data_IF_615951333645
#
_entry.id   IF_615951333645
#
_cell.length_a   1.000
_cell.length_b   1.000
_cell.length_c   1.000
_cell.angle_alpha   90.00
_cell.angle_beta   90.00
_cell.angle_gamma   90.00
#
_symmetry.space_group_name_H-M   'P 1'
#
loop_
_entity.id
_entity.type
_entity.pdbx_description
1 polymer ?
#
# COMPACT_ATOMS: atom_id res chain seq x y z
N UNK A 1 6.64 5.61 -23.70
CA UNK A 1 6.91 4.23 -23.46
C UNK A 1 5.89 3.74 -24.39
N UNK A 2 5.90 2.53 -25.04
CA UNK A 2 5.37 1.74 -26.29
C UNK A 2 4.16 0.72 -25.37
N UNK A 3 3.29 0.50 -25.54
CA UNK A 3 2.45 -0.39 -24.71
C UNK A 3 2.34 -1.27 -25.66
N UNK A 4 2.04 -2.76 -25.06
CA UNK A 4 1.54 -3.56 -26.41
C UNK A 4 0.50 -4.29 -25.22
N UNK A 5 -0.80 -4.71 -25.56
CA UNK A 5 -1.78 -5.34 -25.12
C UNK A 5 -1.72 -7.03 -26.39
N UNK A 6 -1.22 -8.29 -24.90
CA UNK A 6 -0.99 -9.27 -25.54
C UNK A 6 -2.64 -9.91 -25.11
N UNK A 7 -3.35 -10.66 -25.79
CA UNK A 7 -4.00 -11.28 -25.27
C UNK A 7 -3.80 -13.01 -25.33
N UNK A 8 -4.42 -13.72 -24.26
CA UNK A 8 -3.32 -15.09 -24.06
C UNK A 8 -4.95 -16.02 -23.66
N UNK A 9 -4.48 -17.38 -24.09
CA UNK A 9 -5.98 -18.49 -23.73
C UNK A 9 -5.24 -18.94 -22.32
N UNK A 10 -4.13 -19.45 -22.21
CA UNK A 10 -3.65 -20.01 -21.05
C UNK A 10 -2.98 -19.59 -20.18
N UNK A 11 -3.53 -20.14 -19.07
CA UNK A 11 -2.31 -19.66 -17.88
C UNK A 11 -0.44 -20.40 -18.28
N UNK A 12 -0.87 -21.21 -18.75
CA UNK A 12 0.57 -21.51 -18.89
C UNK A 12 1.16 -20.05 -19.71
N UNK A 13 0.76 -19.59 -20.42
CA UNK A 13 1.25 -18.71 -21.38
C UNK A 13 2.04 -17.28 -20.91
N UNK A 14 1.01 -16.96 -19.60
CA UNK A 14 1.06 -15.81 -18.79
C UNK A 14 2.27 -16.34 -17.86
N UNK A 15 2.81 -16.86 -17.02
CA UNK A 15 3.83 -17.92 -16.57
C UNK A 15 5.28 -17.70 -17.63
N UNK A 16 5.20 -18.06 -18.89
CA UNK A 16 6.24 -18.23 -19.95
C UNK A 16 6.45 -16.30 -20.29
N UNK A 17 5.08 -15.66 -20.17
CA UNK A 17 5.59 -13.74 -20.74
C UNK A 17 6.44 -13.50 -18.93
N UNK A 18 5.40 -13.59 -17.69
CA UNK A 18 6.32 -13.59 -17.18
C UNK A 18 7.86 -13.76 -16.59
N UNK A 19 8.06 -14.38 -16.93
CA UNK A 19 9.75 -15.44 -16.97
C UNK A 19 10.34 -14.74 -18.05
N UNK A 20 9.84 -13.90 -19.49
CA UNK A 20 10.65 -13.12 -20.44
C UNK A 20 10.85 -11.60 -19.63
N UNK A 21 9.84 -11.22 -19.05
CA UNK A 21 9.63 -10.03 -18.63
C UNK A 21 10.95 -9.71 -18.34
N UNK A 22 11.60 -10.85 -17.15
CA UNK A 22 12.88 -11.21 -16.68
C UNK A 22 13.86 -10.26 -17.10
N UNK A 23 14.13 -10.98 -18.25
CA UNK A 23 15.27 -10.73 -19.21
C UNK A 23 15.24 -9.48 -20.09
N UNK A 24 13.89 -9.11 -20.87
CA UNK A 24 13.37 -8.07 -21.66
C UNK A 24 13.11 -6.74 -20.84
N UNK A 25 12.84 -6.68 -19.69
CA UNK A 25 12.89 -5.25 -19.18
C UNK A 25 11.05 -5.06 -19.38
N UNK A 26 10.48 -5.74 -19.34
CA UNK A 26 9.03 -5.28 -19.53
C UNK A 26 8.30 -5.64 -18.01
N UNK A 27 7.61 -4.94 -17.69
CA UNK A 27 6.16 -5.65 -16.74
C UNK A 27 5.02 -5.60 -17.29
N UNK A 28 4.34 -6.35 -16.69
CA UNK A 28 3.32 -7.34 -16.75
C UNK A 28 1.67 -6.30 -16.17
N UNK A 29 1.58 -5.13 -16.42
CA UNK A 29 0.19 -4.33 -15.93
C UNK A 29 -1.25 -5.37 -15.17
N UNK A 30 -1.62 -6.32 -14.38
CA UNK A 30 -2.28 -7.04 -14.09
C UNK A 30 -3.45 -5.85 -13.27
N UNK A 31 -4.67 -5.79 -14.62
CA UNK A 31 -5.39 -5.05 -14.28
C UNK A 31 -6.42 -5.56 -13.01
N UNK A 32 -6.49 -6.99 -13.20
CA UNK A 32 -7.57 -7.94 -12.02
C UNK A 32 -6.99 -8.73 -10.68
N UNK A 33 -5.33 -8.08 -10.39
CA UNK A 33 -4.63 -8.29 -9.58
C UNK A 33 -5.74 -7.86 -8.34
N UNK A 34 -6.53 -8.01 -7.66
CA UNK A 34 -7.14 -7.49 -6.40
C UNK A 34 -6.01 -7.23 -5.70
N UNK A 35 -6.09 -6.07 -5.33
CA UNK A 35 -5.69 -5.47 -3.84
C UNK A 35 -6.13 -6.37 -2.98
N UNK A 36 -5.04 -7.10 -2.15
CA UNK A 36 -5.40 -7.62 -1.14
C UNK A 36 -6.35 -6.86 -0.02
N UNK A 37 -7.20 -6.35 -0.06
CA UNK A 37 -7.96 -5.74 1.00
C UNK A 37 -8.26 -6.07 2.20
N UNK A 38 -7.05 -5.67 2.82
CA UNK A 38 -6.91 -6.80 4.22
C UNK A 38 -8.24 -5.69 4.92
N UNK A 39 -9.23 -6.51 5.52
CA UNK A 39 -10.11 -6.43 6.27
C UNK A 39 -10.39 -4.84 6.62
N UNK A 40 -11.80 -4.39 5.73
CA UNK A 40 -12.42 -3.27 5.85
C UNK A 40 -12.71 -3.08 7.07
N UNK A 41 -11.98 -2.78 8.30
CA UNK A 41 -12.56 -2.04 9.82
C UNK A 41 -13.22 -1.12 10.12
N UNK A 42 -14.75 -0.55 10.42
CA UNK A 42 -14.86 0.48 10.76
C UNK A 42 -14.51 1.12 12.11
N UNK A 43 -13.81 1.85 12.56
CA UNK A 43 -13.83 3.06 13.50
C UNK A 43 -15.03 4.30 13.66
N UNK A 44 -16.55 4.01 14.43
CA UNK A 44 -16.54 5.33 14.28
C UNK A 44 -17.59 5.45 12.92
N UNK A 45 -17.93 3.82 12.40
CA UNK A 45 -18.36 4.54 10.81
C UNK A 45 -17.64 5.20 10.00
N UNK A 46 -16.32 5.32 10.48
CA UNK A 46 -15.37 5.81 9.24
C UNK A 46 -14.57 4.79 8.68
N UNK A 47 -14.85 4.01 7.57
CA UNK A 47 -13.94 3.06 6.74
C UNK A 47 -12.78 3.20 7.04
N UNK A 48 -12.18 2.35 7.33
CA UNK A 48 -10.60 2.10 7.43
C UNK A 48 -10.11 0.96 6.49
N UNK A 49 -9.09 1.65 5.73
CA UNK A 49 -8.61 0.52 4.31
C UNK A 49 -6.88 0.47 5.05
N UNK A 50 -7.13 -1.12 5.52
CA UNK A 50 -5.59 -1.76 6.07
C UNK A 50 -4.49 -1.38 4.83
N UNK A 51 -3.52 -0.49 5.44
CA UNK A 51 -2.21 -0.08 4.06
C UNK A 51 -1.38 -1.48 4.14
N UNK A 52 -0.44 -1.86 3.47
CA UNK A 52 0.32 -2.67 2.91
C UNK A 52 0.85 -3.09 4.08
N UNK A 53 1.24 -4.18 4.67
CA UNK A 53 2.07 -4.78 5.70
C UNK A 53 3.35 -4.85 6.13
N UNK A 54 4.07 -4.86 4.02
CA UNK A 54 5.02 -5.06 3.44
C UNK A 54 5.85 -4.03 3.54
N UNK A 55 5.37 -2.61 3.63
CA UNK A 55 5.94 -1.47 3.35
C UNK A 55 6.03 -1.16 4.69
N UNK A 56 7.85 -0.79 4.46
CA UNK A 56 8.88 -0.45 5.93
C UNK A 56 8.68 1.08 5.62
N UNK A 57 7.78 1.30 7.17
CA UNK A 57 7.33 2.55 7.63
C UNK A 57 8.36 2.90 9.13
N UNK A 58 9.85 2.32 9.39
CA UNK A 58 10.80 3.24 10.05
C UNK A 58 11.33 4.27 9.70
N UNK A 59 11.40 4.89 8.40
CA UNK A 59 11.96 6.24 8.39
C UNK A 59 10.61 7.30 8.79
N UNK A 60 9.24 6.84 8.27
CA UNK A 60 8.01 7.58 9.09
C UNK A 60 8.03 7.52 10.61
N UNK A 61 8.41 6.83 11.27
CA UNK A 61 8.71 6.86 12.75
C UNK A 61 9.66 8.21 13.00
N UNK A 62 10.81 8.42 12.85
CA UNK A 62 11.52 9.34 12.81
C UNK A 62 10.99 10.60 12.12
N UNK A 63 10.55 10.53 12.06
CA UNK A 63 9.80 12.00 11.28
C UNK A 63 8.94 12.65 12.30
N UNK A 64 7.67 11.38 12.44
CA UNK A 64 6.79 11.79 13.98
C UNK A 64 7.27 11.54 14.71
N UNK A 65 8.48 11.23 15.74
CA UNK A 65 9.08 11.06 16.61
C UNK A 65 10.44 11.83 17.32
N UNK A 66 10.92 12.52 15.80
CA UNK A 66 11.98 13.84 16.29
C UNK A 66 11.29 14.59 17.04
N UNK A 67 10.27 14.74 17.61
CA UNK A 67 10.13 16.02 18.96
C UNK A 67 10.33 14.84 20.32
N UNK A 68 10.09 14.00 20.66
CA UNK A 68 10.14 13.22 21.66
C UNK A 68 8.47 12.79 22.07
N UNK A 69 7.56 13.64 21.46
CA UNK A 69 6.29 13.78 21.65
C UNK A 69 5.54 12.36 21.59
N UNK A 70 5.29 12.11 22.78
CA UNK A 70 4.15 10.91 22.97
C UNK A 70 2.78 11.26 22.17
N UNK A 71 2.21 10.62 21.19
CA UNK A 71 0.84 10.62 20.76
C UNK A 71 -0.51 10.78 21.52
N UNK A 72 -0.28 10.20 22.77
CA UNK A 72 -1.28 10.71 24.06
C UNK A 72 -0.85 12.01 24.44
N UNK A 73 0.62 12.59 24.48
CA UNK A 73 0.78 14.13 25.21
C UNK A 73 0.17 15.11 23.96
N UNK A 74 0.64 14.94 22.72
CA UNK A 74 -0.35 15.81 22.04
C UNK A 74 -1.89 16.00 21.58
N UNK A 75 -2.46 14.43 21.80
CA UNK A 75 -3.91 14.82 22.33
C UNK A 75 -4.13 15.36 23.57
N UNK A 76 -4.07 15.30 24.58
CA UNK A 76 -3.76 16.01 25.95
C UNK A 76 -3.95 17.52 25.67
N UNK A 77 -2.50 17.89 25.31
CA UNK A 77 -2.30 19.24 24.97
C UNK A 77 -3.27 19.97 23.77
N UNK A 78 -3.07 19.28 22.93
CA UNK A 78 -3.88 19.51 21.42
C UNK A 78 -5.90 19.91 22.23
N UNK A 79 -6.04 19.33 22.56
CA UNK A 79 -7.56 19.15 23.73
C UNK A 79 -8.00 20.03 24.33
N UNK A 80 -6.93 20.37 24.98
CA UNK A 80 -7.57 21.64 25.76
C UNK A 80 -8.48 22.41 25.65
N UNK A 81 -9.83 22.76 26.23
CA UNK A 81 -10.24 23.84 26.25
C UNK A 81 -10.05 24.83 27.10
N UNK A 82 -9.45 25.69 26.48
CA UNK A 82 -8.89 27.10 27.47
C UNK A 82 -10.41 27.67 27.85
N UNK A 83 -10.26 27.67 29.34
CA UNK A 83 -11.10 28.25 29.91
C UNK A 83 -11.28 29.44 29.86
#
# INVERSE_FOLDING_TARGET
>A
MKEVTIKYKSNKTLAALRELGKYLNFSIADQNAKAVIESRGDINGIPIIAGDKSIDISELHDVFTNKNLSAKQLREIAWQRRK
#
